data_IF_009240338154
#
_entry.id   IF_009240338154
#
_cell.length_a   1.000
_cell.length_b   1.000
_cell.length_c   1.000
_cell.angle_alpha   90.00
_cell.angle_beta   90.00
_cell.angle_gamma   90.00
#
_symmetry.space_group_name_H-M   'P 1'
#
loop_
_entity.id
_entity.type
_entity.pdbx_description
1 polymer ?
#
# COMPACT_ATOMS: atom_id res chain seq x y z
N UNK A 1 34.31 61.85 7.39
CA UNK A 1 33.03 61.98 6.69
C UNK A 1 32.75 60.23 5.93
N UNK A 2 31.53 59.98 6.79
CA UNK A 2 30.92 58.61 6.51
C UNK A 2 29.67 59.09 5.12
N UNK A 3 29.29 58.09 4.59
CA UNK A 3 28.77 57.95 3.90
C UNK A 3 27.66 56.84 4.10
N UNK A 4 26.66 56.79 4.20
CA UNK A 4 25.30 55.79 5.18
C UNK A 4 24.88 55.84 3.37
N UNK A 5 24.80 54.03 3.21
CA UNK A 5 23.99 54.28 1.60
C UNK A 5 22.52 53.45 2.43
N UNK A 6 22.02 53.49 3.81
CA UNK A 6 20.52 52.81 3.78
C UNK A 6 19.44 53.33 3.00
N UNK A 7 19.39 54.64 2.32
CA UNK A 7 18.39 55.22 1.65
C UNK A 7 18.34 54.66 0.30
N UNK A 8 18.98 53.57 -0.19
CA UNK A 8 19.51 53.25 -1.73
C UNK A 8 18.60 51.61 -1.76
N UNK A 9 18.08 51.27 -0.70
CA UNK A 9 17.19 50.23 -0.82
C UNK A 9 16.08 50.41 -0.59
N UNK A 10 15.45 51.59 -1.06
CA UNK A 10 13.73 51.16 -1.22
C UNK A 10 13.06 50.93 -2.31
N UNK A 11 12.77 50.05 -2.62
CA UNK A 11 12.37 49.05 -3.88
C UNK A 11 11.61 47.93 -3.40
N UNK A 12 11.28 47.59 -1.98
CA UNK A 12 10.31 46.65 -1.83
C UNK A 12 8.66 47.20 -1.64
N UNK A 13 7.98 46.45 -2.06
CA UNK A 13 6.66 46.97 -2.30
C UNK A 13 6.35 46.77 -0.85
N UNK A 14 5.59 47.78 -0.40
CA UNK A 14 4.89 47.40 1.00
C UNK A 14 3.57 46.38 0.39
N UNK A 15 3.66 45.62 0.86
CA UNK A 15 2.62 44.41 1.10
C UNK A 15 2.03 45.21 2.01
N UNK A 16 0.61 45.70 1.80
CA UNK A 16 -0.68 46.23 2.32
C UNK A 16 -1.04 45.10 3.09
N UNK A 17 -0.38 44.82 4.64
CA UNK A 17 -0.94 44.39 5.47
C UNK A 17 -2.21 44.46 5.58
N UNK A 18 -3.25 43.33 4.80
CA UNK A 18 -4.56 43.51 4.78
C UNK A 18 -4.59 43.20 6.53
N UNK A 19 -5.45 44.17 7.09
CA UNK A 19 -5.38 44.13 8.76
C UNK A 19 -6.23 42.77 8.92
N UNK A 20 -5.43 41.61 9.31
CA UNK A 20 -5.90 40.07 9.76
C UNK A 20 -6.55 40.98 11.34
N UNK A 21 -8.12 40.58 10.92
CA UNK A 21 -9.59 41.16 12.33
C UNK A 21 -8.89 39.86 13.06
N UNK A 22 -8.29 40.26 14.45
CA UNK A 22 -8.24 39.30 15.69
C UNK A 22 -9.15 38.79 15.86
N UNK A 23 -9.71 37.51 15.39
CA UNK A 23 -11.15 36.82 15.65
C UNK A 23 -10.69 36.70 17.05
N UNK A 24 -11.41 36.58 18.21
CA UNK A 24 -11.59 35.80 19.49
C UNK A 24 -11.30 34.46 19.07
N UNK A 25 -10.69 34.11 20.41
CA UNK A 25 -10.48 32.53 20.16
C UNK A 25 -11.85 31.48 19.99
N UNK A 26 -12.86 31.83 20.39
CA UNK A 26 -14.20 31.11 20.06
C UNK A 26 -14.49 30.99 18.45
N UNK A 27 -14.27 32.50 17.72
CA UNK A 27 -14.54 32.71 16.59
C UNK A 27 -13.34 31.72 15.62
N UNK A 28 -12.57 32.00 15.59
CA UNK A 28 -11.00 30.93 15.38
C UNK A 28 -11.33 29.44 15.63
N UNK A 29 -11.93 29.40 16.37
CA UNK A 29 -12.27 27.76 16.58
C UNK A 29 -13.57 27.46 16.04
N UNK A 30 -14.67 27.91 15.87
CA UNK A 30 -15.80 27.88 15.12
C UNK A 30 -15.58 28.18 13.40
N UNK A 31 -14.65 29.11 12.95
CA UNK A 31 -13.99 29.31 11.80
C UNK A 31 -13.43 27.83 11.35
N UNK A 32 -12.30 27.11 11.97
CA UNK A 32 -11.43 26.07 12.38
C UNK A 32 -12.78 24.78 12.27
N UNK A 33 -13.58 25.10 12.80
CA UNK A 33 -15.28 23.59 12.96
C UNK A 33 -15.64 23.89 12.19
N UNK A 34 -16.04 25.39 10.92
CA UNK A 34 -16.46 25.21 9.70
C UNK A 34 -15.73 24.61 8.64
N UNK A 35 -14.16 24.82 8.41
CA UNK A 35 -13.57 24.39 7.56
C UNK A 35 -13.42 23.55 7.55
N UNK A 36 -13.69 22.97 8.23
CA UNK A 36 -13.61 20.95 8.93
C UNK A 36 -14.58 20.74 8.62
N UNK A 37 -16.14 20.59 8.54
CA UNK A 37 -17.01 20.82 8.58
C UNK A 37 -17.37 20.50 6.83
N UNK A 38 -16.76 21.99 5.74
CA UNK A 38 -17.00 22.23 4.65
C UNK A 38 -16.55 20.82 4.35
N UNK A 39 -14.67 20.82 4.20
CA UNK A 39 -13.92 19.65 3.60
C UNK A 39 -14.28 18.56 4.10
N UNK A 40 -14.98 18.18 5.14
CA UNK A 40 -15.91 16.43 5.09
C UNK A 40 -16.86 16.62 4.54
N UNK A 41 -17.93 17.20 4.17
CA UNK A 41 -19.10 17.60 3.02
C UNK A 41 -18.66 17.02 1.56
N UNK A 42 -17.47 18.12 1.55
CA UNK A 42 -16.68 17.49 0.05
C UNK A 42 -16.47 15.78 -0.06
N UNK A 43 -15.40 15.94 1.54
CA UNK A 43 -15.42 14.33 1.10
C UNK A 43 -16.24 13.33 0.68
N UNK A 44 -17.15 13.82 1.36
CA UNK A 44 -18.40 12.45 1.35
C UNK A 44 -19.20 12.60 0.11
N UNK A 45 -19.79 13.89 -0.48
CA UNK A 45 -19.44 14.14 -1.54
C UNK A 45 -19.22 13.71 -2.90
N UNK A 46 -17.59 13.39 -2.73
CA UNK A 46 -17.16 12.91 -3.66
C UNK A 46 -16.98 11.23 -3.54
N UNK A 47 -16.87 11.05 -2.23
CA UNK A 47 -17.28 9.47 -1.95
C UNK A 47 -18.65 9.14 -2.84
N UNK A 48 -19.41 9.68 -3.08
CA UNK A 48 -21.21 9.44 -3.24
C UNK A 48 -20.75 9.64 -4.98
N UNK A 49 -20.10 10.24 -5.59
CA UNK A 49 -19.64 10.74 -6.80
C UNK A 49 -19.15 9.75 -7.58
N UNK A 50 -17.85 9.45 -6.86
CA UNK A 50 -17.04 7.90 -7.18
C UNK A 50 -18.29 7.13 -8.01
N UNK A 51 -19.22 6.53 -7.39
CA UNK A 51 -20.08 5.71 -7.18
C UNK A 51 -21.48 5.79 -8.37
N UNK A 52 -21.42 6.90 -8.36
CA UNK A 52 -22.54 7.24 -9.46
C UNK A 52 -22.68 6.23 -10.66
N UNK A 53 -22.16 5.61 -11.45
CA UNK A 53 -21.88 5.09 -12.57
C UNK A 53 -20.47 4.30 -12.90
N UNK A 54 -20.23 3.25 -13.68
CA UNK A 54 -18.98 2.55 -13.87
C UNK A 54 -18.06 3.50 -14.33
N UNK A 55 -17.86 4.36 -15.23
CA UNK A 55 -17.06 5.30 -15.84
C UNK A 55 -16.64 5.96 -14.58
N UNK A 56 -17.37 6.84 -13.61
CA UNK A 56 -17.05 7.65 -12.47
C UNK A 56 -15.93 6.73 -11.92
N UNK A 57 -16.35 5.29 -11.57
CA UNK A 57 -15.73 4.39 -10.48
C UNK A 57 -14.18 4.08 -10.71
N UNK A 58 -14.44 4.05 -12.61
CA UNK A 58 -13.41 3.75 -13.50
C UNK A 58 -12.37 5.13 -13.38
N UNK A 59 -12.73 6.14 -13.61
CA UNK A 59 -11.95 7.36 -13.55
C UNK A 59 -11.37 7.55 -12.24
N UNK A 60 -11.90 7.26 -10.99
CA UNK A 60 -11.09 7.29 -9.38
C UNK A 60 -10.73 6.41 -9.40
N UNK A 61 -10.42 5.25 -9.90
CA UNK A 61 -10.04 4.06 -9.98
C UNK A 61 -8.33 4.15 -10.57
N UNK A 62 -8.71 4.90 -11.94
CA UNK A 62 -7.35 5.21 -12.57
C UNK A 62 -6.32 5.83 -12.03
N UNK A 63 -7.02 6.88 -11.31
CA UNK A 63 -6.54 7.98 -10.86
C UNK A 63 -5.73 7.92 -9.80
N UNK A 64 -6.12 6.70 -8.85
CA UNK A 64 -5.83 5.95 -7.56
C UNK A 64 -4.65 5.02 -7.84
N UNK A 65 -4.70 4.06 -9.13
CA UNK A 65 -3.39 3.24 -9.60
C UNK A 65 -2.36 4.29 -9.72
N UNK A 66 -2.29 5.43 -10.32
CA UNK A 66 -1.35 6.66 -10.46
C UNK A 66 -0.92 7.43 -9.34
N UNK A 67 -1.61 7.66 -8.32
CA UNK A 67 -1.16 8.36 -7.72
C UNK A 67 -0.35 8.23 -6.67
N UNK A 68 0.77 8.55 -5.76
CA UNK A 68 1.19 8.44 -4.54
C UNK A 68 0.48 7.71 -3.86
N UNK A 69 1.16 7.40 -2.96
CA UNK A 69 -0.07 6.92 -1.29
C UNK A 69 -0.31 8.01 -0.76
N UNK A 70 -1.57 7.85 -0.93
CA UNK A 70 -2.93 8.75 0.04
C UNK A 70 -3.84 8.63 1.22
N UNK A 71 -3.98 8.81 1.93
CA UNK A 71 -5.46 8.49 3.28
C UNK A 71 -6.27 8.35 2.08
N UNK A 72 -7.49 7.96 2.02
CA UNK A 72 -8.89 7.69 1.86
C UNK A 72 -9.71 9.24 1.04
N UNK A 73 -9.71 9.93 2.33
CA UNK A 73 -9.97 11.62 2.43
C UNK A 73 -9.71 12.54 1.22
N UNK A 74 -7.69 12.26 1.29
CA UNK A 74 -6.69 12.96 0.40
C UNK A 74 -7.02 12.39 -0.77
N UNK A 75 -7.52 11.40 -1.52
CA UNK A 75 -7.19 10.63 -2.79
C UNK A 75 -9.06 11.18 -3.25
N UNK A 76 -9.68 11.34 -2.39
CA UNK A 76 -11.24 11.82 -2.49
C UNK A 76 -10.68 13.20 -3.00
N UNK A 77 -10.68 14.15 -2.68
CA UNK A 77 -9.91 16.03 -2.07
C UNK A 77 -9.45 15.93 -3.82
N UNK A 78 -8.11 15.23 -3.41
CA UNK A 78 -7.16 15.46 -4.69
C UNK A 78 -8.07 14.97 -6.19
N UNK A 79 -8.58 13.95 -6.26
CA UNK A 79 -9.19 13.63 -7.54
C UNK A 79 -10.42 14.19 -8.00
N UNK A 80 -10.93 15.30 -7.32
CA UNK A 80 -12.47 16.28 -7.12
C UNK A 80 -11.56 17.49 -7.48
N UNK A 81 -10.45 17.57 -7.16
CA UNK A 81 -9.85 19.01 -7.53
C UNK A 81 -8.77 18.97 -8.74
N UNK A 82 -7.94 17.99 -9.20
CA UNK A 82 -7.63 17.69 -9.98
C UNK A 82 -6.83 15.90 -10.06
N UNK A 83 -7.92 15.45 -10.97
CA UNK A 83 -7.68 13.90 -11.48
C UNK A 83 -6.35 13.87 -12.25
N UNK A 84 -5.56 14.49 -12.79
CA UNK A 84 -4.29 14.33 -13.30
C UNK A 84 -3.10 14.36 -12.37
N UNK A 85 -3.17 15.02 -11.19
CA UNK A 85 -1.95 14.38 -9.84
C UNK A 85 -1.75 13.30 -9.36
N UNK A 86 -0.59 13.28 -9.42
CA UNK A 86 0.38 11.85 -9.55
C UNK A 86 0.89 11.87 -7.86
N UNK A 87 1.59 13.06 -7.48
CA UNK A 87 2.45 13.11 -6.51
C UNK A 87 2.02 14.34 -5.77
N UNK A 88 1.21 13.92 -4.88
CA UNK A 88 0.65 15.27 -3.68
C UNK A 88 1.27 15.18 -2.23
N UNK A 89 1.92 16.25 -2.11
CA UNK A 89 2.52 15.99 -0.74
C UNK A 89 1.95 17.57 -0.13
N UNK A 90 1.86 18.38 1.25
CA UNK A 90 2.42 19.00 1.77
C UNK A 90 3.54 19.97 1.36
N UNK A 91 3.27 21.23 1.70
CA UNK A 91 4.67 22.11 1.37
C UNK A 91 5.73 21.89 2.45
N UNK A 92 6.03 21.53 3.48
CA UNK A 92 6.40 21.05 4.71
C UNK A 92 7.15 19.37 4.16
N UNK A 93 6.59 18.59 3.60
CA UNK A 93 7.24 17.41 2.68
C UNK A 93 8.13 17.71 1.83
N UNK A 94 7.61 19.00 0.90
CA UNK A 94 8.46 18.68 -0.02
C UNK A 94 9.94 20.00 -0.01
N UNK A 95 9.59 20.64 1.26
CA UNK A 95 11.18 21.23 1.88
C UNK A 95 11.64 20.41 2.22
N UNK A 96 11.22 19.15 3.14
CA UNK A 96 11.88 18.17 3.70
C UNK A 96 12.70 17.30 2.27
N UNK A 97 12.67 17.83 0.97
CA UNK A 97 12.81 16.79 -0.09
C UNK A 97 13.92 18.19 -0.93
N UNK A 98 14.10 19.23 -0.36
CA UNK A 98 14.70 20.09 -0.88
C UNK A 98 14.38 20.76 -1.97
N UNK A 99 12.61 20.73 -2.28
CA UNK A 99 11.87 21.21 -3.41
C UNK A 99 11.01 22.71 -3.17
N UNK A 100 11.05 23.57 -4.48
CA UNK A 100 10.50 24.86 -3.56
C UNK A 100 9.09 25.01 -4.78
N UNK A 101 8.10 25.82 -4.47
CA UNK A 101 6.84 25.62 -5.23
C UNK A 101 7.54 26.73 -6.52
N UNK A 102 7.10 26.33 -7.77
CA UNK A 102 6.91 27.38 -8.55
C UNK A 102 6.18 28.30 -8.49
N UNK A 103 6.88 29.48 -9.06
CA UNK A 103 6.00 31.22 -8.94
C UNK A 103 5.01 30.96 -9.79
N UNK A 104 3.44 31.55 -9.20
CA UNK A 104 2.57 31.20 -9.49
C UNK A 104 1.96 30.22 -9.44
N UNK A 105 2.08 28.86 -9.03
CA UNK A 105 1.22 27.81 -8.52
C UNK A 105 0.45 27.92 -7.06
N UNK A 106 -0.37 27.35 -7.03
CA UNK A 106 -1.48 27.14 -6.28
C UNK A 106 -1.63 26.21 -5.59
N UNK A 107 -1.83 25.76 -4.22
CA UNK A 107 -2.02 24.40 -3.60
C UNK A 107 -3.57 24.45 -3.45
N UNK A 108 -3.58 22.71 -3.42
CA UNK A 108 -5.23 22.22 -3.47
C UNK A 108 -5.80 21.99 -2.22
N UNK A 109 -6.69 22.09 -1.39
CA UNK A 109 -7.25 21.75 -0.11
C UNK A 109 -6.79 20.11 -0.08
N UNK A 110 -6.55 20.07 1.51
CA UNK A 110 -5.76 18.63 1.59
C UNK A 110 -5.52 18.66 3.35
N UNK A 111 -5.94 17.23 3.41
CA UNK A 111 -5.56 17.10 4.53
C UNK A 111 -4.36 16.35 5.80
N UNK A 112 -3.09 17.29 6.24
CA UNK A 112 -2.16 16.99 6.58
C UNK A 112 -2.66 16.39 8.04
N UNK A 113 -2.14 15.15 8.13
CA UNK A 113 -1.42 14.37 8.99
C UNK A 113 -0.55 15.18 10.12
N UNK A 114 -1.42 15.51 11.52
CA UNK A 114 -0.39 15.73 13.27
C UNK A 114 -0.47 14.69 13.50
N UNK A 115 0.60 14.79 14.44
CA UNK A 115 0.83 14.02 15.83
C UNK A 115 0.91 15.30 17.00
N UNK A 116 0.20 15.07 18.06
CA UNK A 116 -0.03 16.20 19.31
C UNK A 116 -0.42 14.89 20.43
N UNK A 117 0.33 15.46 21.44
CA UNK A 117 0.39 14.58 22.85
C UNK A 117 -0.68 15.38 23.78
N UNK A 118 -1.48 14.40 24.16
CA UNK A 118 -2.90 14.45 24.83
C UNK A 118 -2.75 13.58 25.89
N UNK A 119 -2.41 14.09 27.45
CA UNK A 119 -2.71 13.39 28.45
C UNK A 119 -1.55 12.08 28.37
N UNK A 120 -0.31 12.58 28.39
CA UNK A 120 0.91 12.12 27.80
C UNK A 120 0.57 10.64 26.58
N UNK A 121 -0.32 10.71 26.01
CA UNK A 121 0.14 10.01 24.83
C UNK A 121 -0.04 10.67 23.73
N UNK A 122 0.63 9.89 23.05
CA UNK A 122 0.52 10.42 21.25
C UNK A 122 -0.44 10.10 20.69
N UNK A 123 -1.50 11.18 19.97
CA UNK A 123 -2.22 11.24 19.21
C UNK A 123 -2.13 11.79 18.15
N UNK A 124 -2.78 11.03 17.10
CA UNK A 124 -2.76 11.34 15.56
C UNK A 124 -4.29 12.27 15.03
N UNK A 125 -3.78 13.57 14.95
CA UNK A 125 -5.15 14.29 13.93
C UNK A 125 -4.58 14.82 12.63
N UNK A 126 -5.81 15.63 12.15
CA UNK A 126 -5.20 16.43 10.58
C UNK A 126 -5.54 17.18 11.23
N UNK A 127 -4.40 18.56 10.49
CA UNK A 127 -5.11 20.31 9.85
C UNK A 127 -5.66 20.08 8.72
N UNK A 128 -6.47 21.02 8.17
CA UNK A 128 -6.57 21.39 6.88
C UNK A 128 -5.63 22.63 6.48
N UNK A 129 -4.76 22.14 5.08
CA UNK A 129 -4.25 22.95 4.54
C UNK A 129 -4.03 22.83 2.81
N UNK A 130 -2.54 22.85 2.69
CA UNK A 130 -2.50 22.64 1.31
C UNK A 130 -1.59 21.63 0.81
N UNK A 131 -1.95 20.67 -0.27
CA UNK A 131 -1.54 19.84 -1.06
C UNK A 131 -0.54 20.34 -2.34
N UNK A 132 0.70 20.25 -2.48
CA UNK A 132 0.74 20.47 -3.99
C UNK A 132 1.70 19.03 -5.09
N UNK A 133 1.51 19.24 -5.93
CA UNK A 133 1.84 18.09 -7.19
C UNK A 133 3.22 18.21 -7.75
N UNK A 134 4.16 17.06 -8.05
CA UNK A 134 5.67 17.18 -7.68
C UNK A 134 5.25 17.96 -9.18
N UNK A 135 4.80 18.20 -10.45
CA UNK A 135 4.48 18.84 -11.31
C UNK A 135 4.89 20.63 -10.96
N UNK A 136 3.87 20.80 -10.07
CA UNK A 136 3.88 22.44 -9.42
C UNK A 136 5.38 22.84 -8.54
N UNK A 137 6.23 21.63 -8.79
CA UNK A 137 7.34 21.65 -7.31
C UNK A 137 8.99 22.09 -8.59
N UNK A 138 9.83 22.74 -7.86
CA UNK A 138 10.92 22.75 -8.72
C UNK A 138 11.58 21.49 -8.34
N UNK A 139 12.87 21.25 -9.17
CA UNK A 139 13.69 20.24 -9.25
C UNK A 139 13.41 18.99 -10.46
N UNK A 140 13.95 17.81 -10.54
CA UNK A 140 13.52 17.11 -11.45
C UNK A 140 12.30 16.92 -11.32
N UNK A 141 11.60 16.91 -12.74
CA UNK A 141 10.19 15.75 -12.88
C UNK A 141 10.21 14.21 -12.23
N UNK A 142 9.02 14.13 -12.11
CA UNK A 142 8.86 12.93 -11.84
C UNK A 142 9.42 11.39 -12.99
N UNK A 143 10.30 10.23 -12.76
CA UNK A 143 10.59 9.49 -13.69
C UNK A 143 9.40 9.04 -14.08
N UNK A 144 9.46 7.99 -15.35
CA UNK A 144 8.30 7.13 -15.75
C UNK A 144 8.77 5.96 -14.96
N UNK A 145 7.64 5.30 -14.81
CA UNK A 145 7.79 3.89 -14.46
C UNK A 145 8.60 3.05 -15.10
N UNK A 146 9.54 2.24 -14.85
CA UNK A 146 9.68 0.91 -15.97
C UNK A 146 8.22 0.20 -16.13
N UNK A 147 8.65 -0.08 -17.84
CA UNK A 147 7.66 -0.95 -18.14
C UNK A 147 8.37 -2.51 -17.74
N UNK A 148 7.17 -3.38 -17.48
CA UNK A 148 7.52 -4.99 -17.18
C UNK A 148 6.85 -5.43 -17.72
N UNK A 149 7.39 -7.43 -17.84
CA UNK A 149 6.28 -7.61 -18.61
C UNK A 149 5.35 -8.78 -17.62
N UNK A 150 4.68 -8.98 -18.18
CA UNK A 150 3.58 -9.86 -17.38
C UNK A 150 3.97 -11.32 -16.30
N UNK A 151 5.12 -11.80 -17.22
CA UNK A 151 5.88 -12.97 -16.60
C UNK A 151 6.70 -12.28 -15.26
N UNK A 152 6.92 -11.28 -15.46
CA UNK A 152 8.19 -10.73 -14.59
C UNK A 152 6.94 -10.19 -13.44
N UNK A 153 6.21 -9.64 -13.56
CA UNK A 153 4.68 -9.36 -12.86
C UNK A 153 4.64 -10.01 -11.98
N UNK A 154 4.27 -11.40 -12.50
CA UNK A 154 3.49 -12.65 -11.93
C UNK A 154 4.58 -13.92 -11.11
N UNK A 155 5.68 -13.70 -11.31
CA UNK A 155 6.71 -13.59 -10.35
C UNK A 155 7.32 -13.17 -9.66
N UNK A 156 7.61 -11.69 -9.82
CA UNK A 156 7.10 -10.63 -8.66
C UNK A 156 6.05 -11.01 -7.51
N UNK A 157 5.17 -10.70 -8.07
CA UNK A 157 3.88 -11.30 -6.87
C UNK A 157 4.20 -12.18 -6.36
N UNK A 158 4.18 -13.44 -6.68
CA UNK A 158 4.67 -14.31 -5.98
C UNK A 158 5.35 -14.90 -5.22
N UNK A 159 6.60 -14.20 -5.59
CA UNK A 159 8.23 -14.16 -5.06
C UNK A 159 7.96 -13.66 -3.23
N UNK A 160 8.43 -14.28 -2.28
CA UNK A 160 8.31 -14.18 -0.60
C UNK A 160 7.27 -13.74 0.16
N UNK A 161 5.68 -14.10 -0.89
CA UNK A 161 4.14 -14.39 0.18
C UNK A 161 4.40 -14.59 1.34
N UNK A 162 3.70 -13.78 2.15
CA UNK A 162 2.94 -14.35 3.84
C UNK A 162 1.80 -14.97 3.22
N UNK A 163 0.95 -14.88 2.19
CA UNK A 163 0.23 -16.08 2.21
C UNK A 163 0.59 -17.34 0.92
N UNK A 164 0.32 -18.38 1.34
CA UNK A 164 0.96 -19.25 0.51
C UNK A 164 0.30 -19.50 -0.71
N UNK A 165 0.43 -19.61 -1.98
CA UNK A 165 -0.43 -19.90 -2.75
C UNK A 165 0.26 -21.32 -3.52
N UNK A 166 -1.25 -22.29 -4.01
CA UNK A 166 -0.93 -23.78 -4.42
C UNK A 166 -1.74 -23.32 -5.69
N UNK A 167 -1.03 -23.92 -6.73
CA UNK A 167 -2.09 -24.54 -8.06
C UNK A 167 -3.12 -25.72 -7.66
N UNK A 168 -4.39 -25.47 -7.94
CA UNK A 168 -5.27 -26.62 -7.80
C UNK A 168 -6.03 -26.64 -9.45
N UNK A 169 -6.15 -28.09 -9.26
CA UNK A 169 -6.67 -28.31 -10.98
C UNK A 169 -8.17 -28.71 -10.79
N UNK A 170 -8.66 -29.08 -9.68
CA UNK A 170 -10.07 -29.68 -9.33
C UNK A 170 -10.81 -28.72 -8.35
N UNK A 171 -10.21 -26.98 -8.64
CA UNK A 171 -11.37 -26.53 -8.11
C UNK A 171 -12.79 -25.95 -9.12
N UNK A 172 -13.59 -25.82 -8.59
CA UNK A 172 -15.20 -25.62 -8.87
C UNK A 172 -15.49 -24.37 -10.21
N UNK A 173 -16.13 -25.37 -11.30
CA UNK A 173 -16.41 -24.81 -12.77
C UNK A 173 -16.11 -23.21 -12.55
N UNK A 174 -16.05 -22.73 -13.21
CA UNK A 174 -16.32 -20.65 -13.30
C UNK A 174 -15.16 -20.84 -12.47
N UNK A 175 -14.50 -20.94 -11.40
CA UNK A 175 -13.47 -20.19 -10.12
C UNK A 175 -12.30 -20.09 -10.88
N UNK A 176 -11.29 -19.20 -10.93
CA UNK A 176 -10.24 -18.60 -11.47
C UNK A 176 -9.27 -18.94 -10.26
N UNK A 177 -9.40 -18.48 -9.03
CA UNK A 177 -9.00 -18.90 -7.96
C UNK A 177 -9.68 -18.30 -6.55
N UNK A 178 -9.38 -18.87 -5.67
CA UNK A 178 -9.92 -18.46 -4.15
C UNK A 178 -9.13 -18.45 -2.84
N UNK A 179 -8.92 -17.14 -2.21
CA UNK A 179 -8.73 -17.47 -1.20
C UNK A 179 -9.31 -18.13 0.17
N UNK A 180 -8.75 -18.83 0.69
CA UNK A 180 -9.52 -19.73 1.79
C UNK A 180 -8.88 -19.08 3.16
N UNK A 181 -9.01 -18.49 4.31
CA UNK A 181 -8.93 -18.04 5.39
C UNK A 181 -9.00 -19.67 6.74
N UNK A 182 -9.43 -20.28 6.22
CA UNK A 182 -8.95 -21.48 7.82
C UNK A 182 -7.27 -21.97 7.19
N UNK A 183 -6.67 -22.08 6.24
CA UNK A 183 -6.21 -22.43 5.78
C UNK A 183 -4.30 -21.19 5.66
N UNK A 184 -5.00 -19.90 5.24
CA UNK A 184 -4.19 -18.67 4.95
C UNK A 184 -3.67 -19.19 3.63
N UNK A 185 -4.53 -19.87 2.41
CA UNK A 185 -4.13 -20.22 0.98
C UNK A 185 -4.66 -19.53 0.06
N UNK A 186 -4.19 -19.31 -0.91
CA UNK A 186 -4.88 -19.37 -2.28
C UNK A 186 -4.76 -20.42 -3.54
N UNK A 187 -5.57 -20.96 -3.26
CA UNK A 187 -5.98 -21.88 -4.84
C UNK A 187 -6.22 -21.03 -6.10
N UNK A 188 -5.21 -21.49 -7.21
CA UNK A 188 -5.66 -20.66 -8.29
C UNK A 188 -5.60 -21.88 -9.43
N UNK A 189 -6.31 -21.93 -10.08
CA UNK A 189 -6.44 -22.61 -11.35
C UNK A 189 -5.65 -22.63 -12.37
N UNK A 190 -4.67 -23.98 -12.91
CA UNK A 190 -3.55 -23.92 -13.32
C UNK A 190 -4.37 -23.59 -15.11
N UNK A 191 -3.56 -23.49 -16.10
CA UNK A 191 -3.43 -23.34 -17.29
C UNK A 191 -4.25 -21.53 -18.34
N UNK A 192 -4.26 -21.09 -16.91
CA UNK A 192 -4.99 -19.80 -17.50
C UNK A 192 -4.28 -18.87 -18.64
N UNK A 193 -4.70 -17.60 -19.44
CA UNK A 193 -3.81 -16.56 -20.05
C UNK A 193 -3.09 -16.02 -18.60
N UNK A 194 -2.10 -15.26 -18.76
CA UNK A 194 -1.06 -14.28 -17.86
C UNK A 194 -1.89 -13.43 -17.33
N UNK A 195 -2.44 -12.51 -18.40
CA UNK A 195 -3.56 -11.86 -18.09
C UNK A 195 -4.80 -12.21 -16.81
N UNK A 196 -5.40 -13.16 -17.04
CA UNK A 196 -6.25 -14.02 -15.93
C UNK A 196 -5.61 -14.04 -14.88
N UNK A 197 -4.24 -14.94 -14.93
CA UNK A 197 -3.89 -15.16 -13.65
C UNK A 197 -3.42 -14.03 -12.98
N UNK A 198 -2.88 -12.91 -13.53
CA UNK A 198 -2.33 -11.96 -13.01
C UNK A 198 -3.93 -10.97 -12.36
N UNK A 199 -4.78 -11.17 -12.68
CA UNK A 199 -6.01 -10.53 -12.19
C UNK A 199 -6.61 -11.14 -10.98
N UNK A 200 -6.45 -12.49 -11.18
CA UNK A 200 -7.06 -13.75 -10.07
C UNK A 200 -6.34 -13.61 -8.94
N UNK A 201 -4.71 -13.76 -9.39
CA UNK A 201 -4.31 -14.20 -8.03
C UNK A 201 -4.28 -12.71 -7.65
N UNK A 202 -4.35 -11.10 -7.77
CA UNK A 202 -4.08 -9.95 -7.25
C UNK A 202 -5.94 -9.83 -6.06
N UNK A 203 -6.66 -10.50 -7.07
CA UNK A 203 -7.95 -10.28 -6.23
C UNK A 203 -7.81 -11.19 -4.93
N UNK A 204 -7.29 -12.24 -4.97
CA UNK A 204 -7.40 -13.01 -3.67
C UNK A 204 -6.05 -12.90 -2.57
N UNK A 205 -5.23 -11.92 -3.03
CA UNK A 205 -4.04 -11.54 -2.38
C UNK A 205 -4.75 -10.17 -1.89
N UNK A 206 -5.97 -9.47 -2.29
CA UNK A 206 -6.86 -8.84 -1.73
C UNK A 206 -7.69 -8.93 -0.66
N UNK A 207 -8.57 -10.13 -1.09
CA UNK A 207 -8.69 -10.75 -0.39
C UNK A 207 -8.29 -11.28 0.85
N UNK A 208 -6.78 -11.65 0.95
CA UNK A 208 -6.30 -11.91 1.88
C UNK A 208 -5.38 -11.12 2.63
N UNK A 209 -5.42 -9.61 1.92
CA UNK A 209 -4.99 -8.70 3.14
C UNK A 209 -6.41 -7.96 3.54
N UNK A 210 -7.38 -7.94 3.25
CA UNK A 210 -8.99 -7.75 4.32
C UNK A 210 -9.17 -8.74 4.99
N UNK A 211 -8.59 -9.89 4.70
CA UNK A 211 -8.86 -10.77 6.41
C UNK A 211 -8.18 -10.21 7.62
N UNK A 212 -8.54 -10.01 9.19
CA UNK A 212 -8.17 -9.29 9.88
C UNK A 212 -7.62 -10.74 11.16
N UNK A 213 -8.12 -12.00 10.55
CA UNK A 213 -7.72 -12.79 11.24
C UNK A 213 -8.42 -13.15 13.17
N UNK A 214 -9.97 -12.26 12.61
CA UNK A 214 -10.56 -12.36 14.22
C UNK A 214 -11.76 -13.17 13.46
N UNK A 215 -11.45 -14.20 12.61
CA UNK A 215 -12.95 -15.19 12.15
C UNK A 215 -14.06 -14.31 12.07
N UNK A 216 -14.07 -13.12 11.41
CA UNK A 216 -14.96 -12.73 10.70
C UNK A 216 -14.85 -12.03 10.07
N UNK A 217 -13.90 -13.10 8.64
CA UNK A 217 -13.70 -12.85 7.53
C UNK A 217 -15.39 -13.70 6.64
N UNK A 218 -15.33 -12.82 5.50
CA UNK A 218 -16.51 -13.12 4.82
C UNK A 218 -16.42 -12.96 3.20
N UNK A 219 -16.17 -13.82 2.16
CA UNK A 219 -16.05 -13.04 0.99
C UNK A 219 -16.93 -12.28 0.49
N UNK A 220 -17.94 -12.37 0.41
CA UNK A 220 -19.13 -11.72 0.18
C UNK A 220 -19.22 -10.30 0.09
N UNK A 221 -18.76 -9.84 1.59
CA UNK A 221 -18.66 -8.97 2.24
C UNK A 221 -17.13 -7.92 1.44
N UNK A 222 -15.87 -8.52 0.95
CA UNK A 222 -14.96 -8.23 0.54
C UNK A 222 -14.65 -8.31 -0.64
N UNK A 223 -15.48 -9.36 -1.72
CA UNK A 223 -14.81 -9.11 -2.72
C UNK A 223 -15.28 -8.20 -3.93
N UNK A 224 -16.14 -7.40 -3.91
CA UNK A 224 -16.11 -6.00 -4.53
C UNK A 224 -14.65 -4.96 -4.89
N UNK A 225 -14.30 -4.91 -2.78
CA UNK A 225 -13.43 -4.25 -2.94
C UNK A 225 -12.00 -5.47 -3.50
N UNK A 226 -12.10 -6.20 -3.28
CA UNK A 226 -10.80 -7.20 -3.66
C UNK A 226 -10.99 -6.98 -4.98
N UNK A 227 -11.87 -6.84 -5.84
CA UNK A 227 -11.95 -6.32 -7.64
C UNK A 227 -11.53 -5.67 -8.04
N UNK A 228 -11.56 -3.78 -6.78
CA UNK A 228 -11.65 -2.70 -7.01
C UNK A 228 -9.81 -2.31 -7.04
N UNK A 229 -9.27 -3.84 -6.21
CA UNK A 229 -7.87 -3.05 -5.79
C UNK A 229 -6.95 -4.36 -7.26
N UNK A 230 -7.50 -5.27 -7.30
CA UNK A 230 -6.99 -6.19 -8.60
C UNK A 230 -6.94 -5.38 -9.81
N UNK A 231 -8.24 -4.49 -10.05
CA UNK A 231 -8.49 -3.67 -11.00
C UNK A 231 -7.17 -2.15 -10.99
N UNK A 232 -7.07 -1.69 -9.59
CA UNK A 232 -5.80 -0.36 -9.39
C UNK A 232 -4.37 -1.21 -9.75
N UNK A 233 -4.27 -2.43 -9.11
CA UNK A 233 -3.25 -3.08 -9.29
C UNK A 233 -2.50 -2.95 -10.82
N UNK A 234 -3.39 -3.87 -11.79
CA UNK A 234 -3.18 -3.52 -12.98
C UNK A 234 -3.27 -3.20 -13.88
N UNK A 235 -3.93 -1.27 -13.70
CA UNK A 235 -3.99 -0.13 -14.08
C UNK A 235 -2.88 0.31 -14.04
N UNK A 236 -2.13 0.04 -12.56
CA UNK A 236 -0.86 0.56 -12.26
C UNK A 236 0.61 0.04 -13.16
N UNK A 237 -0.08 -1.14 -13.33
CA UNK A 237 1.56 -1.98 -14.27
C UNK A 237 1.00 -2.17 -15.67
N UNK A 238 0.24 -1.66 -16.02
CA UNK A 238 -0.21 -1.51 -17.78
C UNK A 238 -1.01 -3.09 -18.14
N UNK A 239 -1.93 -3.54 -17.34
CA UNK A 239 -1.90 -5.11 -17.69
C UNK A 239 -3.32 -4.70 -17.94
N UNK A 240 -4.29 -5.33 -18.81
CA UNK A 240 -5.09 -4.59 -20.01
C UNK A 240 -6.57 -5.39 -18.64
N UNK A 241 -7.18 -4.29 -18.79
CA UNK A 241 -8.37 -4.12 -17.43
C UNK A 241 -9.85 -4.49 -18.41
N UNK A 242 -9.71 -4.48 -19.61
CA UNK A 242 -11.11 -4.62 -20.39
C UNK A 242 -12.14 -5.70 -20.12
N UNK A 243 -11.59 -6.11 -19.25
CA UNK A 243 -12.23 -7.53 -18.85
C UNK A 243 -13.22 -7.07 -17.48
N UNK A 244 -13.02 -5.94 -16.72
CA UNK A 244 -13.75 -5.20 -15.41
C UNK A 244 -14.98 -4.93 -15.74
N UNK A 245 -16.29 -5.07 -14.78
CA UNK A 245 -17.34 -4.57 -15.09
C UNK A 245 -17.63 -3.83 -13.81
N UNK A 246 -16.95 -2.55 -13.79
CA UNK A 246 -17.29 -1.57 -12.91
C UNK A 246 -18.24 -0.97 -12.73
N UNK A 247 -19.18 -1.05 -13.65
CA UNK A 247 -20.84 -0.64 -13.64
C UNK A 247 -21.21 -1.57 -12.58
N UNK A 248 -21.51 -2.81 -12.62
CA UNK A 248 -22.00 -3.31 -12.04
C UNK A 248 -21.13 -3.11 -10.07
N UNK A 249 -20.48 -2.68 -9.66
CA UNK A 249 -19.73 -2.42 -8.72
C UNK A 249 -20.55 -1.16 -8.53
N UNK A 250 -20.73 0.02 -8.74
CA UNK A 250 -21.62 1.02 -8.94
C UNK A 250 -22.78 0.43 -8.58
N UNK A 251 -23.77 -0.30 -9.46
CA UNK A 251 -24.77 -0.73 -8.89
C UNK A 251 -25.00 -1.48 -7.57
N UNK A 252 -23.73 -2.23 -7.03
CA UNK A 252 -24.27 -2.86 -6.01
C UNK A 252 -24.05 -1.90 -4.84
N UNK A 253 -23.40 -0.97 -5.14
CA UNK A 253 -23.53 0.25 -3.99
C UNK A 253 -24.64 1.50 -4.36
N UNK A 254 -25.89 1.20 -5.29
CA UNK A 254 -26.41 1.87 -5.16
C UNK A 254 -26.40 3.07 -5.83
N UNK A 255 -25.48 3.43 -6.66
CA UNK A 255 -25.33 4.37 -7.50
C UNK A 255 -24.85 5.30 -6.97
N UNK A 256 -24.47 5.29 -5.77
CA UNK A 256 -23.64 6.45 -4.70
C UNK A 256 -24.68 6.87 -4.07
N UNK A 257 -25.71 6.01 -4.01
CA UNK A 257 -27.19 6.57 -2.67
C UNK A 257 -26.88 6.37 -1.54
N UNK A 258 -25.54 5.55 -1.09
CA UNK A 258 -25.55 4.62 -0.17
C UNK A 258 -24.69 5.87 0.95
N UNK A 259 -24.85 5.95 2.58
CA UNK A 259 -24.14 6.29 3.06
C UNK A 259 -23.21 6.55 2.70
N UNK A 260 -22.12 8.10 2.79
CA UNK A 260 -20.87 8.60 2.42
C UNK A 260 -19.80 7.49 3.22
N UNK A 261 -20.47 7.34 4.43
CA UNK A 261 -19.06 6.71 5.48
C UNK A 261 -18.75 4.99 4.75
N UNK A 262 -20.39 4.40 4.22
CA UNK A 262 -20.44 3.00 3.65
C UNK A 262 -19.09 3.32 2.72
N UNK A 263 -19.37 3.92 1.86
CA UNK A 263 -18.81 4.50 0.41
C UNK A 263 -17.29 4.72 0.79
N UNK A 264 -16.89 5.70 1.82
CA UNK A 264 -15.37 5.86 2.26
C UNK A 264 -14.94 4.99 2.93
N UNK A 265 -15.49 4.08 3.50
CA UNK A 265 -15.21 2.33 4.32
C UNK A 265 -14.46 1.54 2.99
N UNK A 266 -15.56 1.66 1.91
CA UNK A 266 -15.62 0.62 0.68
C UNK A 266 -14.28 1.21 0.06
N UNK A 267 -13.57 2.59 -0.14
CA UNK A 267 -12.62 3.35 -0.36
C UNK A 267 -11.14 2.85 0.10
N UNK A 268 -11.37 3.05 1.27
CA UNK A 268 -10.39 2.45 2.25
C UNK A 268 -9.51 0.89 2.20
N UNK A 269 -10.94 0.04 2.10
CA UNK A 269 -10.94 -1.06 1.50
C UNK A 269 -9.45 -1.64 0.48
N UNK A 270 -10.34 -0.65 -0.41
CA UNK A 270 -9.29 -1.03 -1.55
C UNK A 270 -8.20 -0.70 -1.62
N UNK A 271 -8.13 0.94 -1.14
CA UNK A 271 -6.52 1.26 -1.03
C UNK A 271 -6.10 0.55 -0.23
N UNK A 272 -6.42 -0.07 0.63
CA UNK A 272 -5.43 -0.94 2.26
C UNK A 272 -4.92 -1.95 1.04
N UNK A 273 -6.00 -2.46 0.66
CA UNK A 273 -5.45 -3.94 -0.16
C UNK A 273 -4.17 -3.92 -1.43
N UNK A 274 -4.90 -2.26 -2.16
CA UNK A 274 -4.19 -2.15 -3.16
C UNK A 274 -2.75 -1.64 -2.62
N UNK A 275 -2.75 -1.02 -1.69
CA UNK A 275 -0.83 -0.48 -1.36
C UNK A 275 -0.57 -1.26 -0.39
N UNK A 276 -1.20 -3.07 0.16
CA UNK A 276 -0.57 -3.64 0.82
C UNK A 276 0.13 -4.46 -0.71
N UNK A 277 -0.54 -4.78 -1.51
CA UNK A 277 0.46 -5.67 -2.99
C UNK A 277 1.15 -4.83 -3.45
N UNK A 278 0.82 -3.53 -3.88
CA UNK A 278 1.72 -2.67 -4.44
C UNK A 278 3.10 -2.75 -3.79
N UNK A 279 3.39 -2.06 -2.44
CA UNK A 279 4.26 -2.06 -1.71
C UNK A 279 4.83 -3.33 -1.58
N UNK A 280 4.25 -4.95 -1.55
CA UNK A 280 5.14 -6.28 -2.24
C UNK A 280 5.96 -6.03 -3.32
N UNK A 281 4.88 -5.98 -4.31
CA UNK A 281 6.09 -6.01 -5.72
C UNK A 281 6.64 -4.77 -5.96
N UNK A 282 6.84 -3.41 -5.10
CA UNK A 282 7.57 -3.15 -5.37
C UNK A 282 9.24 -3.49 -4.37
N UNK A 283 8.73 -3.65 -3.47
CA UNK A 283 9.96 -4.09 -2.48
C UNK A 283 10.83 -5.72 -3.59
N UNK A 284 9.23 -6.48 -4.02
CA UNK A 284 10.15 -7.83 -4.98
C UNK A 284 11.45 -6.91 -5.80
N UNK A 285 10.42 -5.84 -6.54
CA UNK A 285 11.39 -5.34 -7.66
C UNK A 285 13.68 -4.62 -7.20
N UNK A 286 13.15 -3.99 -5.82
CA UNK A 286 14.22 -3.50 -5.47
C UNK A 286 15.18 -4.65 -5.19
N UNK A 287 14.75 -5.84 -4.45
CA UNK A 287 15.71 -6.47 -3.48
C UNK A 287 16.30 -7.43 -4.30
N UNK A 288 17.36 -7.48 -3.94
CA UNK A 288 18.67 -7.76 -4.31
C UNK A 288 18.57 -9.57 -4.26
N UNK A 289 18.83 -10.42 -4.82
CA UNK A 289 18.92 -12.24 -4.30
C UNK A 289 20.57 -12.27 -3.59
N UNK A 290 20.14 -12.86 -2.03
CA UNK A 290 21.20 -13.09 -1.29
C UNK A 290 21.71 -14.50 -2.27
N UNK A 291 23.17 -14.05 -2.48
CA UNK A 291 24.42 -14.80 -2.85
C UNK A 291 24.45 -16.21 -2.09
N UNK A 292 23.90 -17.32 -2.41
CA UNK A 292 25.21 -18.38 -1.05
C UNK A 292 25.95 -18.14 -0.87
N UNK A 293 26.50 -18.25 0.18
CA UNK A 293 27.71 -17.86 0.81
C UNK A 293 28.37 -19.21 1.86
N UNK A 294 28.99 -20.08 1.74
CA UNK A 294 29.52 -20.99 2.45
C UNK A 294 29.68 -20.72 3.95
N UNK A 295 28.83 -21.25 4.56
CA UNK A 295 28.76 -21.16 5.98
C UNK A 295 30.21 -21.22 7.26
N UNK A 296 30.58 -19.66 7.11
CA UNK A 296 31.61 -19.72 8.55
C UNK A 296 31.28 -20.68 9.78
N UNK A 297 29.91 -20.83 9.85
CA UNK A 297 29.57 -21.23 11.54
C UNK A 297 28.96 -23.00 10.52
N UNK A 298 29.39 -23.02 9.75
CA UNK A 298 28.78 -24.66 9.33
C UNK A 298 29.34 -25.80 10.77
N UNK A 299 27.58 -26.53 11.10
CA UNK A 299 27.82 -27.40 12.34
C UNK A 299 28.62 -28.50 11.70
N UNK A 300 29.74 -28.94 12.17
CA UNK A 300 30.43 -29.97 11.35
C UNK A 300 29.67 -31.39 12.31
N UNK A 301 29.77 -32.46 11.44
CA UNK A 301 29.04 -33.97 11.89
C UNK A 301 29.67 -34.52 13.19
N UNK A 302 28.49 -34.93 14.15
CA UNK A 302 29.29 -34.97 15.23
C UNK A 302 30.29 -36.45 14.99
N UNK A 303 31.39 -36.00 15.37
CA UNK A 303 32.79 -36.73 15.11
C UNK A 303 32.42 -38.23 15.79
N UNK A 304 32.13 -39.54 14.95
CA UNK A 304 32.30 -40.87 15.47
C UNK A 304 33.88 -41.05 16.03
N UNK A 305 34.21 -40.70 17.35
CA UNK A 305 35.17 -41.61 18.09
C UNK A 305 35.64 -42.63 17.96
N UNK A 306 36.71 -42.81 17.65
CA UNK A 306 37.26 -44.42 16.94
C UNK A 306 37.13 -45.04 18.43
N UNK A 307 36.54 -46.33 18.08
CA UNK A 307 36.69 -47.25 19.00
C UNK A 307 37.64 -47.63 19.49
N UNK A 308 38.61 -46.91 20.37
CA UNK A 308 39.63 -47.85 21.41
C UNK A 308 39.29 -48.98 21.62
N UNK A 309 39.79 -49.97 21.54
CA UNK A 309 39.90 -51.54 21.64
C UNK A 309 40.94 -51.55 23.41
N UNK A 310 39.67 -51.83 24.06
CA UNK A 310 40.65 -51.60 25.42
C UNK A 310 40.59 -53.52 25.60
N UNK A 311 41.87 -54.07 26.08
CA UNK A 311 42.28 -55.11 26.52
C UNK A 311 41.73 -55.18 27.87
N UNK A 312 41.18 -56.36 27.96
CA UNK A 312 40.81 -57.43 29.18
C UNK A 312 41.86 -56.92 30.93
N UNK A 313 41.62 -57.03 32.02
CA UNK A 313 41.23 -57.72 33.16
C UNK A 313 39.69 -57.74 33.87
N UNK A 314 39.61 -58.78 34.27
CA UNK A 314 39.98 -59.64 35.07
C UNK A 314 38.84 -61.23 35.34
N UNK A 315 39.07 -61.98 35.68
CA UNK A 315 38.39 -63.10 36.15
C UNK A 315 38.81 -64.29 36.20
N UNK A 316 39.23 -65.13 37.20
CA UNK A 316 39.62 -66.58 37.26
C UNK A 316 38.12 -67.43 37.06
N UNK A 317 38.20 -68.61 36.53
CA UNK A 317 37.61 -69.74 36.58
C UNK A 317 38.46 -70.79 35.79
N UNK A 318 38.84 -72.43 36.66
CA UNK A 318 39.47 -73.48 35.99
C UNK A 318 38.94 -74.09 35.62
N UNK A 319 39.42 -75.06 34.44
CA UNK A 319 39.74 -76.69 34.42
C UNK A 319 39.66 -77.08 32.96
N UNK A 320 40.64 -78.02 32.86
CA UNK A 320 40.90 -79.14 31.90
C UNK A 320 40.44 -79.49 30.59
N UNK A 321 41.53 -79.52 29.65
CA UNK A 321 41.72 -80.42 28.41
C UNK A 321 40.56 -80.94 27.75
N UNK A 322 40.82 -81.07 26.64
CA UNK A 322 41.09 -81.83 25.62
C UNK A 322 40.59 -81.31 23.87
N UNK A 323 41.67 -81.51 23.28
CA UNK A 323 41.83 -81.97 21.65
C UNK A 323 40.71 -82.43 20.86
N UNK A 324 40.91 -82.74 19.98
CA UNK A 324 40.69 -81.52 18.56
C UNK A 324 40.00 -81.88 17.41
N UNK A 325 40.03 -81.18 16.74
CA UNK A 325 39.47 -81.61 15.30
C UNK A 325 37.98 -81.23 14.69
N UNK A 326 37.35 -81.24 13.90
CA UNK A 326 37.97 -80.79 12.39
C UNK A 326 37.04 -79.14 12.08
#
# INVERSE_FOLDING_TARGET
MYMDLTDMISGGTEEQQVPEQKLTKEEYAAKKQQEREEVWAEVDSQAQGVFQDGEKLKGFLDFMAECNTQRTPNLLLIYGQHPDFKVVRSYERWREEHRSVKVGEHGITYMISTEYEKDGEMRRGYTIGKGFDISQMSGKPLEERPQRSLTELIGTVLKDQSVRVQIEDDLPDKVQAQYNPRYRTIYIRNGMSEVTTFHALNRELACAALDQHTGTYSRQKVSAQAYCAAYVIAKRYGVDVTGFNLEYIAQRNECGKKDPQELRDFLNDVRQASYSIRNHIERNFGAKEQEYVTDEFAIGDPVKTPETKDEKASGKEKKAKNQPER
#
